data_IF_262328915952
#
_entry.id   IF_262328915952
#
_cell.length_a   1.000
_cell.length_b   1.000
_cell.length_c   1.000
_cell.angle_alpha   90.00
_cell.angle_beta   90.00
_cell.angle_gamma   90.00
#
_symmetry.space_group_name_H-M   'P 1'
#
loop_
_entity.id
_entity.type
_entity.pdbx_description
1 polymer ?
#
# COMPACT_ATOMS: atom_id res chain seq x y z
N UNK A 1 -9.55 -21.11 -10.13
CA UNK A 1 -9.68 -21.37 -8.91
C UNK A 1 -9.00 -20.01 -8.36
N UNK A 2 -9.11 -19.76 -7.45
CA UNK A 2 -9.38 -17.87 -7.10
C UNK A 2 -8.14 -18.12 -5.54
N UNK A 3 -7.23 -17.53 -5.77
CA UNK A 3 -6.11 -17.68 -4.35
C UNK A 3 -6.33 -16.44 -3.80
N UNK A 4 -5.93 -16.07 -2.92
CA UNK A 4 -5.26 -15.07 -1.83
C UNK A 4 -4.06 -15.68 -0.66
N UNK A 5 -3.30 -14.54 -0.33
CA UNK A 5 -2.00 -14.62 0.01
C UNK A 5 -1.48 -13.91 0.86
N UNK A 6 -0.94 -13.81 1.90
CA UNK A 6 -0.26 -12.90 2.77
C UNK A 6 0.92 -12.46 2.09
N UNK A 7 1.55 -11.28 1.31
CA UNK A 7 3.54 -10.92 0.98
C UNK A 7 3.67 -11.31 2.21
N UNK A 8 5.52 -11.45 2.11
CA UNK A 8 6.29 -11.61 3.14
C UNK A 8 5.78 -10.22 4.09
N UNK A 9 6.23 -10.18 5.09
CA UNK A 9 6.06 -9.41 6.08
C UNK A 9 4.48 -8.66 6.60
N UNK A 10 3.63 -9.56 6.15
CA UNK A 10 2.65 -9.35 6.00
C UNK A 10 1.31 -10.69 7.09
N UNK A 11 0.52 -10.03 7.78
CA UNK A 11 -0.57 -11.50 8.11
C UNK A 11 0.14 -13.11 8.32
N UNK A 12 0.23 -13.90 8.04
CA UNK A 12 0.19 -15.05 8.01
C UNK A 12 1.71 -15.88 7.51
N UNK A 13 2.23 -15.02 6.93
CA UNK A 13 3.65 -14.82 6.40
C UNK A 13 4.86 -14.81 7.40
N UNK A 14 5.73 -15.04 6.42
CA UNK A 14 7.00 -14.64 7.70
C UNK A 14 7.32 -13.44 7.86
N UNK A 15 7.88 -12.93 8.71
CA UNK A 15 8.27 -11.81 8.45
C UNK A 15 9.63 -11.35 9.34
N UNK A 16 10.83 -11.69 8.04
CA UNK A 16 12.04 -11.43 8.63
C UNK A 16 12.29 -10.30 9.02
N UNK A 17 13.32 -10.16 9.67
CA UNK A 17 13.93 -8.95 10.58
C UNK A 17 14.66 -7.48 9.45
N UNK A 18 15.55 -9.24 8.90
CA UNK A 18 16.72 -8.20 7.72
C UNK A 18 15.72 -7.52 6.61
N UNK A 19 16.53 -6.11 6.68
CA UNK A 19 15.49 -5.14 5.61
C UNK A 19 15.71 -5.65 4.07
N UNK A 20 16.82 -6.70 4.11
CA UNK A 20 17.17 -7.04 2.59
C UNK A 20 16.38 -7.97 2.08
N UNK A 21 15.67 -8.37 3.17
CA UNK A 21 13.95 -9.81 2.89
C UNK A 21 13.37 -8.97 1.99
N UNK A 22 13.16 -7.30 1.96
CA UNK A 22 11.70 -7.00 1.68
C UNK A 22 12.32 -6.45 -0.28
N UNK A 23 13.58 -6.75 -0.90
CA UNK A 23 13.39 -6.21 -2.00
C UNK A 23 12.75 -7.02 -3.01
N UNK A 24 12.39 -6.32 -4.39
CA UNK A 24 11.16 -6.33 -4.46
C UNK A 24 11.04 -7.38 -5.78
N UNK A 25 12.41 -7.94 -5.88
CA UNK A 25 12.99 -9.45 -6.70
C UNK A 25 12.12 -10.33 -6.34
N UNK A 26 12.16 -10.47 -4.87
CA UNK A 26 11.90 -11.23 -4.21
C UNK A 26 10.45 -11.44 -4.01
N UNK A 27 9.63 -10.58 -3.56
CA UNK A 27 8.50 -10.31 -3.77
C UNK A 27 7.66 -11.29 -5.23
N UNK A 28 8.59 -10.89 -5.85
CA UNK A 28 8.04 -11.48 -7.27
C UNK A 28 8.75 -13.00 -7.21
N UNK A 29 9.94 -13.54 -6.79
CA UNK A 29 10.06 -15.00 -6.23
C UNK A 29 8.93 -15.59 -5.75
N UNK A 30 8.43 -14.96 -4.53
CA UNK A 30 7.03 -15.25 -3.36
C UNK A 30 5.81 -15.69 -4.53
N UNK A 31 5.70 -14.70 -5.51
CA UNK A 31 4.56 -15.04 -6.46
C UNK A 31 4.72 -15.96 -7.50
N UNK A 32 5.68 -16.18 -8.43
CA UNK A 32 6.29 -17.28 -8.91
C UNK A 32 6.01 -18.81 -8.38
N UNK A 33 6.05 -18.87 -7.13
CA UNK A 33 6.07 -19.79 -5.78
C UNK A 33 5.02 -19.96 -5.68
N UNK A 34 4.10 -19.49 -5.72
CA UNK A 34 2.78 -19.45 -5.25
C UNK A 34 1.99 -19.68 -6.93
N UNK A 35 2.05 -19.29 -7.81
CA UNK A 35 1.69 -19.87 -8.85
C UNK A 35 2.31 -21.54 -9.38
N UNK A 36 3.46 -21.70 -9.58
CA UNK A 36 4.18 -22.74 -9.39
C UNK A 36 2.97 -24.13 -8.83
N UNK A 37 3.30 -23.49 -7.18
CA UNK A 37 2.55 -24.89 -6.07
C UNK A 37 0.99 -24.93 -6.73
N UNK A 38 0.60 -23.62 -6.58
CA UNK A 38 -1.50 -23.87 -7.05
C UNK A 38 -1.39 -24.07 -8.46
N UNK A 39 -0.37 -24.23 -9.35
CA UNK A 39 -0.85 -24.66 -10.92
C UNK A 39 -1.18 -23.15 -11.84
N UNK A 40 -1.29 -22.23 -10.94
CA UNK A 40 -1.27 -21.50 -12.50
C UNK A 40 -0.42 -20.89 -13.00
N UNK A 41 -0.67 -20.93 -14.30
CA UNK A 41 0.42 -20.42 -15.76
C UNK A 41 0.17 -18.78 -15.95
N UNK A 42 -0.71 -18.36 -16.52
CA UNK A 42 -0.82 -16.80 -16.47
C UNK A 42 -1.74 -16.26 -15.97
N UNK A 43 -2.52 -16.00 -14.37
CA UNK A 43 -3.34 -15.49 -13.59
C UNK A 43 -3.69 -14.16 -13.97
N UNK A 44 -4.83 -13.70 -13.52
CA UNK A 44 -5.18 -12.51 -13.37
C UNK A 44 -4.87 -11.82 -12.11
N UNK A 45 -3.89 -10.97 -12.14
CA UNK A 45 -3.66 -10.67 -10.33
C UNK A 45 -4.61 -9.42 -10.04
N UNK A 46 -5.35 -9.53 -9.11
CA UNK A 46 -6.35 -8.28 -8.40
C UNK A 46 -5.59 -7.44 -7.17
N UNK A 47 -5.15 -6.61 -7.42
CA UNK A 47 -3.96 -5.81 -6.87
C UNK A 47 -4.94 -4.33 -5.62
N UNK A 48 -4.95 -4.20 -4.73
CA UNK A 48 -5.09 -3.29 -3.89
C UNK A 48 -4.21 -2.05 -3.10
N UNK A 49 -4.40 -1.01 -3.08
CA UNK A 49 -2.96 0.00 -2.71
C UNK A 49 -1.88 -0.32 -2.69
N UNK A 50 -1.42 -0.56 -1.70
CA UNK A 50 0.23 -0.90 -1.94
C UNK A 50 0.67 -2.16 -2.67
N UNK A 51 -0.37 -3.38 -2.71
CA UNK A 51 -0.61 -4.29 -3.07
C UNK A 51 -0.47 -4.53 -5.17
N UNK A 52 -0.42 -3.42 -5.72
CA UNK A 52 -0.17 -3.20 -6.95
C UNK A 52 0.93 -2.87 -7.56
N UNK A 53 2.15 -2.47 -6.07
CA UNK A 53 3.64 -2.23 -7.10
C UNK A 53 4.33 -3.74 -7.32
N UNK A 54 3.95 -5.00 -6.42
CA UNK A 54 4.19 -6.09 -6.70
C UNK A 54 3.97 -6.79 -8.12
N UNK A 55 2.91 -5.85 -8.79
CA UNK A 55 2.48 -6.42 -10.10
C UNK A 55 3.81 -6.28 -11.64
N UNK A 56 4.82 -5.06 -11.33
CA UNK A 56 5.69 -4.85 -12.30
C UNK A 56 6.31 -5.50 -12.68
N UNK A 57 7.10 -6.19 -11.49
CA UNK A 57 7.83 -7.66 -11.18
C UNK A 57 7.64 -8.56 -12.20
N UNK A 58 6.50 -8.92 -11.89
CA UNK A 58 5.56 -10.24 -12.30
C UNK A 58 4.89 -9.94 -13.65
N UNK A 59 5.01 -8.90 -14.54
CA UNK A 59 3.71 -8.54 -15.50
C UNK A 59 4.03 -9.43 -16.38
N UNK A 60 5.14 -10.28 -16.73
CA UNK A 60 5.15 -11.24 -18.33
C UNK A 60 4.64 -12.24 -17.57
N UNK A 61 4.52 -12.85 -16.82
CA UNK A 61 3.47 -14.16 -16.13
C UNK A 61 2.23 -13.78 -15.80
N UNK A 62 1.58 -12.90 -15.62
CA UNK A 62 0.48 -12.66 -15.93
C UNK A 62 -0.66 -12.72 -17.16
N UNK A 63 -1.42 -12.79 -16.83
CA UNK A 63 -2.64 -12.48 -17.83
C UNK A 63 -2.75 -10.96 -18.39
N UNK A 64 -3.06 -11.08 -17.03
CA UNK A 64 -3.76 -8.82 -16.80
C UNK A 64 -3.70 -8.68 -15.16
N UNK A 65 -3.32 -7.27 -15.11
CA UNK A 65 -3.51 -7.02 -14.23
C UNK A 65 -4.74 -5.78 -13.60
N UNK A 66 -5.84 -5.94 -12.60
CA UNK A 66 -6.75 -4.99 -11.96
C UNK A 66 -6.61 -4.22 -10.83
N UNK A 67 -6.75 -3.64 -10.98
CA UNK A 67 -6.22 -1.91 -9.91
C UNK A 67 -7.43 -1.48 -9.66
N UNK A 68 -7.15 -1.87 -8.19
CA UNK A 68 -8.53 -1.46 -7.00
C UNK A 68 -7.64 -0.52 -6.01
N UNK A 69 -7.74 0.90 -6.49
CA UNK A 69 -7.31 1.89 -5.88
C UNK A 69 -5.85 1.47 -5.16
N UNK A 70 -4.95 0.90 -6.55
CA UNK A 70 -3.81 0.47 -6.06
C UNK A 70 -2.75 0.96 -6.68
N UNK A 71 -1.29 1.33 -6.31
CA UNK A 71 -0.02 2.07 -6.72
C UNK A 71 0.74 0.92 -7.61
N UNK A 72 0.97 1.30 -9.23
CA UNK A 72 1.94 0.37 -10.12
C UNK A 72 3.07 0.14 -9.06
N UNK A 73 4.08 1.32 -8.89
CA UNK A 73 5.01 1.54 -8.43
C UNK A 73 5.15 2.26 -7.51
N UNK A 74 6.18 2.58 -6.65
CA UNK A 74 6.51 3.46 -4.86
C UNK A 74 7.95 3.84 -5.46
N UNK A 75 8.28 5.02 -5.86
CA UNK A 75 9.50 5.34 -5.39
C UNK A 75 9.41 7.08 -4.50
N UNK A 76 10.47 7.08 -4.35
CA UNK A 76 10.56 8.43 -3.45
C UNK A 76 10.24 9.72 -4.76
N UNK A 77 9.79 10.95 -4.90
CA UNK A 77 8.89 11.07 -3.53
C UNK A 77 7.65 10.40 -4.02
N UNK A 78 6.65 9.89 -3.14
CA UNK A 78 5.50 8.94 -3.00
C UNK A 78 4.43 9.90 -3.82
N UNK A 79 3.98 9.52 -4.71
CA UNK A 79 3.02 10.81 -5.38
C UNK A 79 3.25 12.04 -5.79
N UNK A 80 4.73 12.21 -6.45
CA UNK A 80 5.21 13.31 -6.56
C UNK A 80 3.83 14.62 -7.24
N UNK A 81 2.90 14.35 -7.82
CA UNK A 81 1.93 15.58 -8.13
C UNK A 81 0.92 15.12 -7.85
N UNK A 82 0.40 14.25 -6.60
CA UNK A 82 -1.09 14.12 -6.16
C UNK A 82 -0.73 14.08 -4.57
N UNK A 83 -0.09 14.27 -3.94
CA UNK A 83 0.64 14.74 -2.48
C UNK A 83 1.16 16.00 -2.45
N UNK A 84 -0.05 16.78 -1.84
CA UNK A 84 0.98 18.33 -1.85
C UNK A 84 1.98 17.99 -0.49
N UNK A 85 3.28 18.48 -0.53
CA UNK A 85 4.53 19.11 0.69
C UNK A 85 3.36 18.54 1.74
N UNK A 86 2.31 19.94 2.41
CA UNK A 86 1.76 19.52 4.18
C UNK A 86 1.11 18.43 4.35
N UNK A 87 0.58 17.84 3.14
CA UNK A 87 0.39 16.32 3.42
C UNK A 87 0.88 15.20 3.31
N UNK A 88 2.42 15.14 2.61
CA UNK A 88 3.62 14.27 3.05
C UNK A 88 3.62 14.50 4.91
N UNK A 89 4.27 15.91 4.83
CA UNK A 89 4.59 16.25 6.11
C UNK A 89 3.72 15.54 7.40
N UNK A 90 2.42 15.70 7.20
CA UNK A 90 1.21 15.05 8.24
C UNK A 90 1.41 13.31 7.96
N UNK A 91 1.68 12.70 7.13
CA UNK A 91 1.42 11.58 7.11
C UNK A 91 3.10 11.04 7.44
N UNK A 92 3.96 11.58 7.29
CA UNK A 92 5.44 11.38 7.85
C UNK A 92 5.07 11.61 9.75
N UNK A 93 4.45 12.36 9.72
CA UNK A 93 4.52 12.66 11.69
C UNK A 93 3.28 11.14 12.21
N UNK A 94 2.53 11.31 11.29
CA UNK A 94 1.78 9.85 11.91
C UNK A 94 2.18 8.73 11.83
N UNK A 95 3.21 8.36 10.97
CA UNK A 95 4.20 6.78 10.94
C UNK A 95 5.55 6.98 11.63
N UNK A 96 5.91 8.30 11.92
CA UNK A 96 7.48 7.96 12.59
C UNK A 96 6.94 8.79 13.90
N UNK A 97 6.30 9.87 14.11
CA UNK A 97 5.53 10.66 15.39
C UNK A 97 6.50 10.01 16.55
N UNK A 98 6.92 10.92 17.41
CA UNK A 98 7.64 10.68 18.76
C UNK A 98 6.77 10.28 19.91
N UNK A 99 5.40 11.53 19.78
CA UNK A 99 4.94 11.50 20.96
C UNK A 99 3.30 11.16 20.46
N UNK A 100 2.51 10.67 21.10
CA UNK A 100 0.78 10.87 21.00
C UNK A 100 0.53 11.96 20.51
N UNK A 101 0.58 13.52 21.69
CA UNK A 101 0.04 14.22 21.24
C UNK A 101 0.28 14.95 19.97
N UNK A 102 1.66 14.80 19.20
CA UNK A 102 1.78 14.97 17.93
C UNK A 102 0.98 14.53 16.75
N UNK A 103 1.27 12.95 17.16
CA UNK A 103 -0.23 12.22 16.30
C UNK A 103 -0.91 12.30 16.61
N UNK A 104 -1.66 12.68 17.70
CA UNK A 104 -3.33 12.97 17.46
C UNK A 104 -3.68 14.43 16.62
N UNK A 105 -2.60 15.42 16.93
CA UNK A 105 -2.63 17.05 16.69
C UNK A 105 -2.63 16.58 14.67
N UNK A 106 -2.02 15.88 14.12
CA UNK A 106 -1.31 15.77 13.02
C UNK A 106 -2.35 14.87 11.95
N UNK A 107 -2.72 13.33 12.72
CA UNK A 107 -3.84 12.81 12.47
C UNK A 107 -5.10 14.15 11.94
N UNK A 108 -5.93 15.12 13.05
CA UNK A 108 -6.72 15.40 12.94
C UNK A 108 -6.86 16.54 11.57
N UNK A 109 -5.31 17.10 11.70
CA UNK A 109 -5.00 18.18 10.30
C UNK A 109 -5.21 17.21 9.40
N UNK A 110 -4.92 16.20 9.41
CA UNK A 110 -4.89 15.48 8.13
C UNK A 110 -6.30 14.75 8.05
N UNK A 111 -6.96 14.20 8.88
CA UNK A 111 -8.77 14.46 8.33
C UNK A 111 -9.59 15.29 7.92
N UNK A 112 -9.08 16.69 8.22
CA UNK A 112 -9.56 17.83 7.83
C UNK A 112 -9.07 18.21 6.62
N UNK A 113 -8.34 17.78 6.23
CA UNK A 113 -7.88 18.01 4.52
C UNK A 113 -7.68 17.23 3.66
N UNK A 114 -8.77 15.92 4.00
CA UNK A 114 -9.30 15.53 3.12
C UNK A 114 -10.66 15.79 2.67
N UNK A 115 -11.28 16.66 3.62
CA UNK A 115 -12.15 17.42 2.60
C UNK A 115 -11.74 18.72 2.27
N UNK A 116 -12.97 18.79 0.96
CA UNK A 116 -12.80 20.41 0.14
C UNK A 116 -13.22 21.49 1.10
N UNK A 117 -14.40 21.03 2.01
CA UNK A 117 -14.87 22.10 3.45
C UNK A 117 -15.59 20.98 4.39
N UNK A 118 -14.62 20.93 4.88
CA UNK A 118 -15.35 20.35 6.32
C UNK A 118 -16.16 20.85 7.00
N UNK A 119 -16.56 22.18 7.15
CA UNK A 119 -17.37 22.42 8.03
C UNK A 119 -18.92 22.63 7.21
N UNK A 120 -19.08 21.94 5.97
CA UNK A 120 -19.67 21.94 5.36
C UNK A 120 -20.26 19.82 5.57
N UNK A 121 -19.54 19.29 6.47
CA UNK A 121 -19.78 17.82 6.37
C UNK A 121 -20.31 17.63 7.70
N UNK A 122 -21.50 16.71 8.01
CA UNK A 122 -22.05 16.28 9.16
C UNK A 122 -21.60 15.94 9.96
N UNK A 123 -21.19 16.06 11.32
CA UNK A 123 -20.15 15.63 12.32
C UNK A 123 -19.81 14.33 12.21
N UNK A 124 -21.18 13.90 12.28
CA UNK A 124 -21.36 12.25 12.13
C UNK A 124 -20.59 11.29 10.73
N UNK A 125 -20.53 11.98 9.76
CA UNK A 125 -19.55 11.66 8.63
C UNK A 125 -17.92 12.16 8.48
N UNK A 126 -17.83 12.38 9.71
CA UNK A 126 -16.20 13.02 10.12
C UNK A 126 -15.87 11.61 10.81
N UNK A 127 -14.70 11.19 9.98
CA UNK A 127 -13.79 10.44 10.67
C UNK A 127 -13.07 10.61 11.54
N UNK A 128 -13.52 10.34 12.86
CA UNK A 128 -12.98 11.01 14.05
C UNK A 128 -11.72 10.02 14.69
#
# INVERSE_FOLDING_TARGET
>A
MKARYDLRGHGRSGKPEDPEAYKSSLYADDFVTLMREFGYTRPILVAWSYGGSYSIPCADTLAGVVYLCAVPYIAPPMFPDSITPPTVALIQSQMAGTDVASYLRDKTAFIDAIWQDIDNVDYRLRLT
#
